data_IF_947367997555
#
_entry.id   IF_947367997555
#
_cell.length_a   1.000
_cell.length_b   1.000
_cell.length_c   1.000
_cell.angle_alpha   90.00
_cell.angle_beta   90.00
_cell.angle_gamma   90.00
#
_symmetry.space_group_name_H-M   'P 1'
#
loop_
_entity.id
_entity.type
_entity.pdbx_description
1 polymer ?
#
# COMPACT_ATOMS: atom_id res chain seq x y z
N UNK A 1 6.87 3.86 16.16
CA UNK A 1 6.58 4.08 15.39
C UNK A 1 5.99 3.61 14.52
N UNK A 2 4.83 3.66 13.91
CA UNK A 2 4.28 2.84 12.78
C UNK A 2 5.50 3.46 11.44
N UNK A 3 5.89 2.27 10.87
CA UNK A 3 6.61 2.69 9.53
C UNK A 3 5.68 2.76 8.30
N UNK A 4 5.92 3.70 7.51
CA UNK A 4 5.09 4.10 6.25
C UNK A 4 5.85 3.28 5.42
N UNK A 5 5.16 3.02 4.03
CA UNK A 5 5.10 1.84 3.07
C UNK A 5 4.37 2.36 2.21
N UNK A 6 5.55 3.00 0.69
CA UNK A 6 4.66 3.18 -0.26
C UNK A 6 4.07 2.53 -0.92
N UNK A 7 3.55 1.87 -1.91
CA UNK A 7 3.00 1.10 -3.04
C UNK A 7 3.03 1.90 -4.18
N UNK A 8 3.76 1.60 -5.04
CA UNK A 8 3.70 2.23 -6.74
C UNK A 8 3.39 0.76 -7.20
N UNK A 9 2.21 0.71 -7.62
CA UNK A 9 2.25 -0.29 -8.98
C UNK A 9 0.58 0.33 -9.85
N UNK A 10 0.52 0.31 -11.00
CA UNK A 10 -0.33 0.67 -11.98
C UNK A 10 -1.90 -0.27 -12.19
N UNK A 11 -1.79 -1.75 -11.56
CA UNK A 11 -2.44 -2.47 -11.19
C UNK A 11 -3.43 -2.48 -9.59
N UNK A 12 -5.03 -1.52 -9.88
CA UNK A 12 -5.51 -1.27 -9.07
C UNK A 12 -6.23 -2.29 -8.11
N UNK A 13 -6.47 -3.61 -8.29
CA UNK A 13 -6.38 -4.81 -7.85
C UNK A 13 -5.67 -5.23 -6.78
N UNK A 14 -4.11 -4.99 -7.11
CA UNK A 14 -3.08 -5.69 -6.78
C UNK A 14 -2.83 -4.67 -5.67
N UNK A 15 -2.81 -3.46 -6.16
CA UNK A 15 -2.48 -1.88 -4.48
C UNK A 15 -3.90 -2.30 -3.53
N UNK A 16 -4.66 -2.70 -4.17
CA UNK A 16 -5.88 -2.57 -3.08
C UNK A 16 -5.86 -3.63 -2.45
N UNK A 17 -5.33 -5.06 -2.69
CA UNK A 17 -5.12 -6.02 -1.82
C UNK A 17 -3.67 -5.81 -0.76
N UNK A 18 -2.80 -5.39 -1.37
CA UNK A 18 -1.52 -4.74 -0.62
C UNK A 18 -1.62 -4.22 0.14
N UNK A 19 -2.30 -3.02 0.06
CA UNK A 19 -2.95 -2.02 1.20
C UNK A 19 -4.01 -3.13 2.29
N UNK A 20 -4.55 -3.08 2.01
CA UNK A 20 -5.56 -4.30 3.19
C UNK A 20 -4.71 -4.54 4.11
N UNK A 21 -3.79 -5.71 3.22
CA UNK A 21 -2.73 -6.80 4.20
C UNK A 21 -2.09 -5.81 4.64
N UNK A 22 -1.23 -4.49 4.20
CA UNK A 22 0.03 -4.06 5.07
C UNK A 22 -1.02 -3.10 6.21
N UNK A 23 -2.19 -2.85 6.20
CA UNK A 23 -2.74 -2.05 6.67
C UNK A 23 -3.08 -2.82 8.22
N UNK A 24 -3.60 -3.94 7.61
CA UNK A 24 -4.03 -5.01 8.93
C UNK A 24 -3.17 -5.27 9.67
N UNK A 25 -1.75 -5.56 9.29
CA UNK A 25 -0.30 -5.82 9.62
C UNK A 25 0.39 -4.52 10.53
N UNK A 26 -0.67 -3.31 10.42
CA UNK A 26 -0.33 -2.22 11.13
C UNK A 26 0.94 -1.05 10.91
N UNK A 27 1.11 -1.10 9.09
CA UNK A 27 1.91 -0.43 8.66
C UNK A 27 0.92 0.88 7.97
N UNK A 28 1.27 1.87 7.63
CA UNK A 28 1.03 3.51 7.40
C UNK A 28 1.24 3.15 5.50
N UNK A 29 0.37 3.04 4.94
CA UNK A 29 0.50 2.74 3.70
C UNK A 29 -0.40 3.81 2.83
N UNK A 30 0.93 4.57 2.21
CA UNK A 30 0.50 4.82 1.03
C UNK A 30 0.60 4.49 -0.87
N UNK A 31 -0.16 4.81 -1.65
CA UNK A 31 -0.20 4.76 -2.45
C UNK A 31 0.15 5.57 -3.84
N UNK A 32 0.90 5.36 -4.67
CA UNK A 32 0.52 5.31 -6.24
C UNK A 32 0.52 4.57 -7.26
N UNK A 33 -0.10 5.47 -8.61
CA UNK A 33 -0.67 4.71 -9.74
C UNK A 33 0.22 4.70 -10.54
N UNK A 34 1.04 5.82 -10.62
CA UNK A 34 2.30 6.83 -11.64
C UNK A 34 3.27 6.36 -10.90
N UNK A 35 3.94 6.06 -11.77
CA UNK A 35 5.34 6.13 -12.04
C UNK A 35 6.40 7.37 -12.79
#
# INVERSE_FOLDING_TARGET
>A
MSQKVLVVDDEHSIVTLLKYNLETAGYEVVVAFDG
#
